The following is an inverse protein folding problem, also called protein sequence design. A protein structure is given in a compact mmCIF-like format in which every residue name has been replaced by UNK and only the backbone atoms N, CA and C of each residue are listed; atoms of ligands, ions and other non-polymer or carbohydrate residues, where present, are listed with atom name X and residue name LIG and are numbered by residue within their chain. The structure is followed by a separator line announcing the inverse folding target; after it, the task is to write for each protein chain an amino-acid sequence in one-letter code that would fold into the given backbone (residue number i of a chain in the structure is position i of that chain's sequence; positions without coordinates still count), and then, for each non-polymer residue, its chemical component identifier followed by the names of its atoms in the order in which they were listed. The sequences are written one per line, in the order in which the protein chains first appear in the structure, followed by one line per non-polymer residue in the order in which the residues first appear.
data_IF_788545257975
#
_entry.id   IF_788545257975
#
_cell.length_a   1.000
_cell.length_b   1.000
_cell.length_c   1.000
_cell.angle_alpha   90.00
_cell.angle_beta   90.00
_cell.angle_gamma   90.00
#
_symmetry.space_group_name_H-M   'P 1'
#
loop_
_entity.id
_entity.type
_entity.pdbx_description
1 polymer ?
#
# COMPACT_ATOMS: atom_id res chain seq x y z
N UNK A 1 11.57 -9.90 -19.90
CA UNK A 1 11.91 -8.95 -18.72
C UNK A 1 10.67 -8.88 -17.89
N UNK A 2 10.73 -9.80 -16.67
CA UNK A 2 9.88 -9.94 -15.83
C UNK A 2 10.33 -9.06 -14.41
N UNK A 3 10.65 -7.83 -14.13
CA UNK A 3 10.51 -8.03 -12.50
C UNK A 3 9.13 -8.06 -11.76
N UNK A 4 8.77 -8.85 -11.33
CA UNK A 4 7.93 -9.08 -10.26
C UNK A 4 8.28 -7.96 -9.25
N UNK A 5 8.10 -6.79 -8.89
CA UNK A 5 7.88 -5.83 -7.80
C UNK A 5 6.79 -6.19 -6.94
N UNK A 6 6.19 -6.90 -5.90
CA UNK A 6 5.23 -7.25 -4.97
C UNK A 6 6.02 -7.38 -4.05
N UNK A 7 7.20 -6.99 -3.48
CA UNK A 7 7.55 -6.81 -1.96
C UNK A 7 6.29 -6.38 -0.58
N UNK A 8 4.70 -6.20 -1.20
CA UNK A 8 3.60 -5.67 -0.63
C UNK A 8 2.85 -6.37 -0.40
N UNK A 9 2.74 -7.21 0.76
CA UNK A 9 1.43 -8.09 1.08
C UNK A 9 0.64 -7.45 1.94
N UNK A 10 -0.41 -6.99 1.23
CA UNK A 10 -1.53 -6.36 1.99
C UNK A 10 -2.32 -7.16 2.64
N UNK A 11 -3.24 -6.50 3.76
CA UNK A 11 -4.19 -7.55 4.59
C UNK A 11 -5.01 -6.52 4.84
N UNK A 12 -6.38 -6.92 5.25
CA UNK A 12 -7.27 -5.99 5.79
C UNK A 12 -7.24 -6.18 7.34
N UNK A 13 -7.15 -5.50 8.01
CA UNK A 13 -7.30 -4.75 9.46
C UNK A 13 -8.91 -4.59 9.71
N UNK A 14 -8.68 -4.64 11.11
CA UNK A 14 -10.54 -4.25 11.50
C UNK A 14 -10.64 -2.94 11.16
N UNK A 15 -12.14 -2.33 11.48
CA UNK A 15 -12.40 -1.09 10.84
C UNK A 15 -12.02 -0.54 9.25
N UNK A 16 -11.41 -1.24 8.87
CA UNK A 16 -10.64 -0.90 7.68
C UNK A 16 -9.90 -0.42 7.35
N UNK A 17 -8.93 -0.84 8.08
CA UNK A 17 -7.48 -0.70 8.38
C UNK A 17 -6.84 -1.36 7.62
N UNK A 18 -5.79 -1.28 6.56
CA UNK A 18 -4.65 -1.72 5.57
C UNK A 18 -3.51 -2.02 6.38
N UNK A 19 -3.40 -3.46 6.52
CA UNK A 19 -1.38 -3.83 6.91
C UNK A 19 -1.14 -4.21 5.80
N UNK A 20 -0.13 -3.55 5.49
CA UNK A 20 1.00 -3.86 4.39
C UNK A 20 2.37 -4.08 4.82
N UNK A 21 2.99 -5.08 4.39
CA UNK A 21 4.21 -5.86 4.87
C UNK A 21 4.87 -5.62 3.99
N UNK A 22 6.13 -4.84 3.93
CA UNK A 22 7.63 -4.69 3.41
C UNK A 22 8.44 -5.34 3.84
N UNK A 23 9.39 -5.57 2.80
CA UNK A 23 10.82 -5.89 3.27
C UNK A 23 11.30 -5.18 4.35
N UNK A 24 10.96 -4.11 5.06
CA UNK A 24 11.61 -3.10 5.25
C UNK A 24 10.62 -3.14 7.03
N UNK A 25 10.00 -3.71 6.67
CA UNK A 25 8.83 -3.68 8.13
C UNK A 25 6.91 -3.91 7.59
N UNK A 26 6.48 -3.98 9.00
CA UNK A 26 4.69 -3.78 8.47
C UNK A 26 4.34 -2.40 9.02
N UNK A 27 3.53 -2.13 8.38
CA UNK A 27 2.64 -0.82 8.36
C UNK A 27 1.40 -0.71 8.11
N UNK A 28 0.32 -0.15 9.40
CA UNK A 28 -0.87 -0.18 9.19
C UNK A 28 -1.41 1.06 8.56
N UNK A 29 -2.08 1.48 7.42
CA UNK A 29 -2.47 2.35 7.26
C UNK A 29 -4.25 2.49 6.68
N UNK A 30 -4.94 3.73 6.11
CA UNK A 30 -6.50 3.64 5.75
C UNK A 30 -6.34 3.81 4.36
N UNK A 31 -7.04 2.80 3.72
CA UNK A 31 -7.48 2.63 2.72
C UNK A 31 -7.30 3.98 1.38
N UNK A 32 -7.80 5.67 1.98
CA UNK A 32 -7.88 6.90 1.26
C UNK A 32 -6.81 6.89 1.26
N UNK A 33 -5.44 6.91 2.34
CA UNK A 33 -4.14 7.42 1.91
C UNK A 33 -3.40 6.28 0.89
N UNK A 34 -3.48 5.20 0.78
CA UNK A 34 -3.21 4.97 -0.58
C UNK A 34 -3.98 4.94 -1.64
N UNK A 35 -5.15 5.73 -1.66
CA UNK A 35 -5.90 6.12 -3.18
C UNK A 35 -4.91 7.26 -3.68
N UNK A 36 -5.11 8.27 -2.34
CA UNK A 36 -4.01 9.77 -2.28
C UNK A 36 -2.90 9.86 -2.80
N UNK A 37 -1.91 8.37 -2.72
CA UNK A 37 -0.44 7.76 -2.48
C UNK A 37 -0.84 7.35 -4.23
N UNK A 38 -1.80 6.64 -4.89
CA UNK A 38 -1.78 5.86 -6.11
C UNK A 38 -2.29 7.19 -6.99
N UNK A 39 -2.64 7.83 -6.88
CA UNK A 39 -3.01 9.04 -7.72
C UNK A 39 -2.29 10.22 -7.52
N UNK A 40 -1.40 10.27 -7.14
CA UNK A 40 -0.27 11.11 -6.70
C UNK A 40 -0.25 12.68 -6.22
N UNK A 41 -1.58 12.69 -5.50
CA UNK A 41 -2.00 13.60 -4.85
C UNK A 41 -1.13 13.91 -3.69
N UNK A 42 -0.97 12.71 -2.77
CA UNK A 42 0.07 13.14 -1.90
C UNK A 42 1.18 12.23 -1.85
N UNK A 43 2.46 12.16 -1.10
CA UNK A 43 3.16 11.49 -1.13
C UNK A 43 2.69 10.89 0.55
N UNK A 44 3.64 9.77 0.22
CA UNK A 44 3.57 8.82 1.50
C UNK A 44 4.06 9.91 2.83
N UNK A 45 3.17 9.31 4.12
CA UNK A 45 3.84 10.37 5.14
C UNK A 45 4.45 9.35 6.51
N UNK A 46 5.24 9.22 6.84
CA UNK A 46 5.67 7.90 8.17
C UNK A 46 5.86 6.89 7.79
N UNK A 47 5.24 5.61 8.67
CA UNK A 47 5.28 4.29 8.10
C UNK A 47 4.99 4.25 6.35
N UNK A 48 4.39 5.41 5.81
CA UNK A 48 4.32 5.10 4.20
C UNK A 48 5.70 5.71 3.11
N UNK A 49 6.33 6.86 4.26
CA UNK A 49 7.21 7.56 3.13
C UNK A 49 8.12 7.10 1.86
N UNK A 50 8.30 5.48 2.16
CA UNK A 50 8.94 4.79 0.80
C UNK A 50 7.87 3.98 0.00
N UNK A 51 6.31 4.21 0.48
CA UNK A 51 5.34 3.69 -0.89
C UNK A 51 5.35 4.75 -1.62
N UNK A 52 5.46 4.30 -3.18
CA UNK A 52 5.21 4.57 -4.24
C UNK A 52 3.94 4.36 -4.98
N UNK A 53 3.64 5.59 -5.97
CA UNK A 53 2.03 5.30 -6.01
C UNK A 53 2.04 4.44 -6.57
N UNK A 54 3.12 3.48 -7.25
CA UNK A 54 2.87 2.01 -8.25
C UNK A 54 2.23 1.27 -6.99
N UNK A 55 3.54 0.90 -5.90
CA UNK A 55 3.04 -0.34 -4.47
C UNK A 55 1.26 0.22 -4.24
N UNK A 56 1.07 1.63 -4.14
CA UNK A 56 -0.36 2.34 -3.49
C UNK A 56 -1.21 1.56 -4.96
N UNK A 57 -1.06 2.03 -5.69
CA UNK A 57 -2.39 0.89 -6.91
C UNK A 57 -2.20 -0.33 -6.57
N UNK A 58 -0.81 -0.96 -6.51
CA UNK A 58 -0.81 -2.77 -6.45
C UNK A 58 -1.82 -3.12 -5.47
N UNK A 59 -1.51 -2.02 -4.31
CA UNK A 59 -2.27 -2.31 -2.48
C UNK A 59 -3.78 -2.33 -3.01
N UNK A 60 -4.24 -1.27 -3.53
CA UNK A 60 -5.60 -1.52 -4.08
C UNK A 60 -5.84 -2.36 -4.86
N UNK A 61 -5.37 -2.77 -5.48
CA UNK A 61 -5.82 -3.91 -6.45
C UNK A 61 -5.72 -4.99 -6.05
N UNK A 62 -4.82 -5.51 -5.06
CA UNK A 62 -5.04 -6.20 -3.88
C UNK A 62 -6.40 -6.16 -2.91
N UNK A 63 -6.57 -5.26 -2.30
CA UNK A 63 -7.40 -5.37 -1.68
C UNK A 63 -8.95 -5.03 -2.62
N UNK A 64 -9.32 -5.09 -3.76
CA UNK A 64 -10.54 -5.35 -4.70
C UNK A 64 -10.49 -6.84 -4.97
N UNK A 65 -9.59 -7.69 -4.88
CA UNK A 65 -9.61 -8.82 -5.58
C UNK A 65 -9.87 -9.72 -4.02
N UNK A 66 -9.33 -9.50 -2.77
CA UNK A 66 -9.36 -10.16 -1.66
C UNK A 66 -11.16 -10.17 -1.06
#
# INVERSE_FOLDING_TARGET
MSTDQPGLTVRRGPEGLVCLSTPDGECATLRHLLESIADGLARGEGALEGVTSQQARSALRALHLA
#
